data_IF_799892847055
#
_entry.id   IF_799892847055
#
_cell.length_a   1.000
_cell.length_b   1.000
_cell.length_c   1.000
_cell.angle_alpha   90.00
_cell.angle_beta   90.00
_cell.angle_gamma   90.00
#
_symmetry.space_group_name_H-M   'P 1'
#
loop_
_entity.id
_entity.type
_entity.pdbx_description
1 polymer ?
#
# COMPACT_ATOMS: atom_id res chain seq x y z
N UNK A 1 -1.06 1.77 -11.57
CA UNK A 1 -2.00 2.64 -11.97
C UNK A 1 -1.25 3.91 -11.20
N UNK A 2 -0.96 4.31 -10.10
CA UNK A 2 -0.79 5.17 -9.31
C UNK A 2 0.53 5.59 -9.36
N UNK A 3 1.63 4.87 -9.14
CA UNK A 3 3.11 4.72 -9.83
C UNK A 3 3.23 5.47 -11.28
N UNK A 4 2.90 5.06 -12.85
CA UNK A 4 2.54 5.41 -13.66
C UNK A 4 2.10 7.01 -13.76
N UNK A 5 0.85 7.40 -13.12
CA UNK A 5 0.64 8.54 -13.32
C UNK A 5 1.29 9.66 -11.91
N UNK A 6 1.49 9.28 -11.80
CA UNK A 6 2.68 10.33 -10.74
C UNK A 6 4.38 10.00 -11.65
N UNK A 7 4.74 9.37 -12.63
CA UNK A 7 5.64 9.45 -13.70
C UNK A 7 5.13 10.01 -14.95
N UNK A 8 4.04 9.95 -15.24
CA UNK A 8 3.48 10.79 -16.34
C UNK A 8 4.20 12.55 -16.47
N UNK A 9 3.20 12.54 -14.99
CA UNK A 9 3.19 13.80 -14.37
C UNK A 9 4.58 14.68 -14.49
N UNK A 10 5.30 13.66 -13.61
CA UNK A 10 6.81 13.96 -13.31
C UNK A 10 7.79 14.50 -14.70
N UNK A 11 7.22 13.24 -15.67
CA UNK A 11 7.80 13.61 -16.78
C UNK A 11 6.94 15.01 -17.62
N UNK A 12 5.82 15.46 -17.39
CA UNK A 12 5.61 16.07 -18.31
C UNK A 12 5.76 17.62 -17.49
N UNK A 13 5.78 17.84 -16.48
CA UNK A 13 6.83 18.68 -15.60
C UNK A 13 8.32 18.96 -15.66
N UNK A 14 8.61 18.14 -15.92
CA UNK A 14 10.00 17.88 -16.55
C UNK A 14 10.35 18.83 -18.12
N UNK A 15 9.36 18.39 -18.97
CA UNK A 15 9.22 18.54 -20.25
C UNK A 15 9.15 19.77 -20.61
N UNK A 16 8.46 20.42 -19.50
CA UNK A 16 8.03 22.13 -19.47
C UNK A 16 9.69 22.85 -18.92
N UNK A 17 10.39 22.20 -18.13
CA UNK A 17 11.37 22.43 -17.58
C UNK A 17 12.85 22.77 -18.98
N UNK A 18 13.09 21.31 -18.86
CA UNK A 18 13.65 21.10 -19.94
C UNK A 18 14.22 20.92 -21.01
N UNK A 19 13.20 21.39 -21.81
CA UNK A 19 12.83 22.08 -23.13
C UNK A 19 13.34 21.02 -24.06
N UNK A 20 13.55 20.68 -25.23
CA UNK A 20 13.68 20.02 -26.10
C UNK A 20 15.21 19.18 -26.86
N UNK A 21 16.03 19.36 -25.15
CA UNK A 21 16.62 18.75 -24.71
C UNK A 21 17.30 17.35 -24.93
N UNK A 22 15.45 16.31 -24.13
CA UNK A 22 15.37 14.98 -23.96
C UNK A 22 13.59 14.86 -25.03
N UNK A 23 13.86 13.85 -25.62
CA UNK A 23 12.36 13.59 -25.60
C UNK A 23 11.47 12.81 -24.77
N UNK A 24 11.24 13.80 -23.52
CA UNK A 24 10.60 13.00 -22.63
C UNK A 24 9.02 12.95 -22.82
N UNK A 25 8.64 13.64 -23.96
CA UNK A 25 7.02 13.31 -23.89
C UNK A 25 7.15 12.13 -24.87
N UNK A 26 8.16 11.86 -26.07
CA UNK A 26 8.28 10.63 -26.66
C UNK A 26 7.93 9.35 -25.45
N UNK A 27 9.19 9.51 -24.37
CA UNK A 27 8.96 8.61 -23.68
C UNK A 27 7.93 7.94 -22.95
N UNK A 28 7.27 9.03 -22.51
CA UNK A 28 6.06 8.98 -21.96
C UNK A 28 4.46 8.18 -22.94
N UNK A 29 4.97 8.40 -23.85
CA UNK A 29 4.24 7.10 -24.79
C UNK A 29 4.54 6.12 -25.28
N UNK A 30 5.58 5.73 -25.17
CA UNK A 30 6.40 4.51 -25.02
C UNK A 30 6.31 3.89 -23.71
N UNK A 31 5.83 4.26 -22.79
CA UNK A 31 5.81 3.45 -21.65
C UNK A 31 4.07 2.69 -21.64
N UNK A 32 4.68 1.57 -21.27
CA UNK A 32 3.21 0.54 -21.54
C UNK A 32 2.00 0.96 -20.35
N UNK A 33 1.34 0.40 -19.98
CA UNK A 33 0.13 0.35 -18.66
C UNK A 33 0.89 -0.32 -17.60
N UNK A 34 0.79 0.26 -16.88
CA UNK A 34 0.99 -0.48 -14.68
C UNK A 34 0.19 -2.00 -15.31
N UNK A 35 1.14 -3.18 -15.11
CA UNK A 35 1.17 -4.36 -15.13
C UNK A 35 1.10 -4.94 -13.28
N UNK A 36 0.42 -6.18 -13.49
CA UNK A 36 0.83 -6.91 -11.85
C UNK A 36 2.21 -7.82 -12.78
N UNK A 37 2.93 -8.11 -11.92
CA UNK A 37 4.13 -9.49 -12.10
C UNK A 37 3.42 -10.60 -12.40
N UNK A 38 2.60 -11.00 -12.30
CA UNK A 38 2.05 -11.60 -13.19
C UNK A 38 1.18 -12.23 -14.09
N UNK A 39 0.65 -10.73 -14.56
CA UNK A 39 0.39 -9.85 -15.81
C UNK A 39 0.92 -9.81 -16.56
N UNK A 40 2.21 -9.48 -16.06
CA UNK A 40 3.41 -8.93 -16.75
C UNK A 40 4.24 -10.29 -17.34
N UNK A 41 4.09 -11.56 -16.91
CA UNK A 41 5.09 -12.56 -16.85
C UNK A 41 4.00 -13.55 -17.37
N UNK A 42 2.93 -13.41 -17.59
CA UNK A 42 1.41 -13.98 -18.40
C UNK A 42 1.48 -15.03 -17.69
N UNK A 43 0.69 -14.92 -16.32
CA UNK A 43 0.31 -15.92 -15.04
C UNK A 43 -0.83 -16.74 -16.05
N UNK A 44 -0.55 -18.46 -15.97
CA UNK A 44 -1.52 -19.27 -16.49
C UNK A 44 -2.41 -19.99 -15.03
N UNK A 45 -3.46 -19.88 -15.62
CA UNK A 45 -4.50 -20.41 -14.42
C UNK A 45 -4.04 -21.77 -13.78
N UNK A 46 -3.79 -22.80 -14.92
CA UNK A 46 -3.53 -24.35 -14.88
C UNK A 46 -2.91 -24.32 -14.16
N UNK A 47 -1.58 -23.93 -14.50
CA UNK A 47 -0.11 -24.21 -14.21
C UNK A 47 0.90 -22.40 -13.20
N UNK A 48 1.85 -23.19 -12.37
CA UNK A 48 2.23 -22.41 -11.81
C UNK A 48 3.58 -21.54 -12.66
N UNK A 49 3.55 -22.35 -14.13
CA UNK A 49 4.48 -21.60 -15.17
C UNK A 49 3.86 -19.96 -15.60
N UNK A 50 5.21 -19.34 -15.79
CA UNK A 50 4.88 -18.13 -16.35
C UNK A 50 5.05 -18.42 -18.40
N UNK A 51 4.18 -17.50 -18.97
CA UNK A 51 4.57 -17.69 -20.16
C UNK A 51 6.10 -16.86 -20.91
N UNK A 52 6.31 -16.38 -19.69
CA UNK A 52 7.98 -15.65 -20.02
C UNK A 52 8.75 -16.26 -18.97
N UNK A 53 9.74 -16.31 -19.51
CA UNK A 53 10.81 -17.23 -19.11
C UNK A 53 12.21 -17.23 -19.59
N UNK A 54 13.51 -17.59 -19.31
CA UNK A 54 14.75 -17.43 -20.26
C UNK A 54 14.33 -17.43 -21.69
N UNK A 55 13.87 -18.99 -22.05
CA UNK A 55 13.34 -19.24 -23.46
C UNK A 55 12.10 -18.42 -24.00
N UNK A 56 12.30 -17.38 -23.70
CA UNK A 56 11.05 -16.18 -23.96
C UNK A 56 11.03 -15.38 -22.93
N UNK A 57 11.72 -14.38 -23.35
CA UNK A 57 12.51 -13.40 -22.47
C UNK A 57 11.15 -12.14 -22.74
N UNK A 58 11.10 -11.14 -21.99
CA UNK A 58 9.84 -10.22 -21.76
C UNK A 58 10.33 -8.72 -23.19
N UNK A 59 10.09 -8.37 -23.55
CA UNK A 59 10.48 -7.20 -24.43
C UNK A 59 10.28 -6.03 -24.12
N UNK A 60 11.50 -5.62 -23.27
CA UNK A 60 11.53 -4.53 -22.54
C UNK A 60 13.27 -4.17 -22.36
N UNK A 61 13.64 -3.14 -22.85
CA UNK A 61 15.04 -2.20 -22.43
C UNK A 61 15.14 -1.92 -20.75
N UNK A 62 14.00 -1.16 -20.45
CA UNK A 62 14.18 -0.66 -18.86
C UNK A 62 12.68 -1.44 -18.38
N UNK A 63 12.97 -2.12 -17.11
CA UNK A 63 11.34 -2.23 -15.83
C UNK A 63 11.78 -1.79 -14.54
N UNK A 64 10.83 -1.55 -14.22
CA UNK A 64 10.85 -0.55 -13.28
C UNK A 64 9.33 -1.09 -12.45
N UNK A 65 10.03 -1.92 -11.05
CA UNK A 65 9.14 -2.37 -10.09
C UNK A 65 8.52 -1.67 -9.17
N UNK A 66 7.59 -1.29 -8.42
CA UNK A 66 7.24 -0.66 -7.15
C UNK A 66 6.73 -1.62 -6.43
N UNK A 67 6.54 -1.35 -5.24
CA UNK A 67 6.21 -1.94 -4.11
C UNK A 67 6.64 -3.24 -3.71
N UNK A 68 8.27 -3.53 -4.32
CA UNK A 68 9.38 -4.44 -4.28
C UNK A 68 9.44 -5.16 -3.29
N UNK A 69 9.53 -4.83 -2.14
CA UNK A 69 8.81 -5.06 -0.81
C UNK A 69 8.50 -6.20 -0.45
N UNK A 70 7.46 -6.10 -1.39
CA UNK A 70 5.88 -6.93 -1.19
C UNK A 70 6.37 -8.54 -2.49
N UNK A 71 7.47 -8.45 -3.02
CA UNK A 71 8.36 -9.53 -4.27
C UNK A 71 8.68 -10.26 -3.36
N UNK A 72 8.40 -11.42 -3.62
CA UNK A 72 8.95 -12.78 -2.58
C UNK A 72 9.70 -13.61 -3.72
N UNK A 73 10.78 -14.12 -3.25
CA UNK A 73 11.90 -15.00 -3.63
C UNK A 73 11.33 -15.65 -4.83
N UNK A 74 10.67 -15.98 -5.00
CA UNK A 74 10.48 -17.43 -6.17
C UNK A 74 9.77 -16.20 -7.01
N UNK A 75 9.07 -15.26 -7.11
CA UNK A 75 8.47 -14.38 -8.25
C UNK A 75 9.59 -13.69 -8.41
N UNK A 76 10.50 -12.87 -7.88
CA UNK A 76 11.94 -12.51 -8.35
C UNK A 76 12.74 -13.29 -8.90
N UNK A 77 12.55 -14.19 -8.79
CA UNK A 77 13.70 -15.51 -9.31
C UNK A 77 13.14 -15.98 -10.92
N UNK A 78 11.50 -15.64 -11.23
CA UNK A 78 10.96 -15.59 -12.10
C UNK A 78 10.92 -14.26 -12.97
N UNK A 79 11.18 -13.50 -12.48
CA UNK A 79 11.67 -11.63 -12.78
C UNK A 79 12.75 -12.00 -13.64
N UNK A 80 13.72 -12.09 -12.65
CA UNK A 80 15.00 -12.22 -13.15
C UNK A 80 15.42 -13.39 -14.39
N UNK A 81 14.58 -14.20 -14.64
CA UNK A 81 14.73 -15.85 -15.43
C UNK A 81 13.93 -15.09 -16.83
N UNK A 82 13.21 -14.13 -17.20
CA UNK A 82 12.24 -13.68 -17.77
C UNK A 82 13.07 -12.11 -18.74
N UNK A 83 13.75 -11.64 -17.79
CA UNK A 83 14.61 -10.27 -18.15
C UNK A 83 15.70 -10.30 -19.34
N UNK A 84 15.43 -10.40 -19.98
CA UNK A 84 16.40 -9.80 -21.41
C UNK A 84 17.78 -9.58 -20.99
N UNK A 85 18.51 -10.29 -21.77
CA UNK A 85 19.82 -10.09 -21.25
C UNK A 85 20.33 -8.33 -21.85
N UNK A 86 21.01 -7.36 -20.65
CA UNK A 86 20.94 -6.29 -21.09
C UNK A 86 20.00 -5.51 -20.79
N UNK A 87 18.60 -5.73 -20.14
CA UNK A 87 18.06 -4.90 -19.61
C UNK A 87 18.03 -4.16 -18.45
N UNK A 88 17.17 -3.29 -17.85
CA UNK A 88 18.11 -2.45 -17.03
C UNK A 88 16.83 -2.87 -15.93
N UNK A 89 16.74 -3.17 -14.65
CA UNK A 89 15.71 -3.53 -13.52
C UNK A 89 16.16 -2.46 -12.50
N UNK A 90 15.15 -1.71 -11.96
CA UNK A 90 14.54 -0.76 -10.82
C UNK A 90 13.70 -1.28 -10.70
N UNK A 91 14.25 -1.33 -8.74
CA UNK A 91 13.27 -1.60 -7.63
C UNK A 91 13.03 -1.03 -7.04
N UNK A 92 12.42 -0.37 -6.96
CA UNK A 92 11.62 1.05 -5.90
C UNK A 92 10.49 0.04 -4.76
N UNK A 93 10.84 0.43 -3.63
CA UNK A 93 9.82 -0.05 -2.19
C UNK A 93 10.52 0.40 -1.11
N UNK A 94 9.99 -0.19 0.18
CA UNK A 94 10.50 0.71 0.91
C UNK A 94 11.22 -1.22 2.46
N UNK A 95 12.20 -1.05 2.41
CA UNK A 95 12.69 -2.31 2.60
C UNK A 95 12.38 -2.60 4.72
N UNK A 96 11.35 -1.23 4.82
CA UNK A 96 11.82 -1.53 6.38
C UNK A 96 10.05 -1.69 6.59
N UNK A 97 8.95 -2.00 5.44
CA UNK A 97 7.83 -1.80 5.38
C UNK A 97 7.69 -3.61 5.65
N UNK A 98 6.27 -4.39 5.94
CA UNK A 98 5.64 -5.44 5.86
C UNK A 98 6.72 -6.21 4.38
N UNK A 99 7.01 -6.91 4.42
CA UNK A 99 8.05 -7.85 3.80
C UNK A 99 5.97 -8.62 3.49
N UNK A 100 6.77 -9.13 1.80
CA UNK A 100 5.44 -10.84 1.68
C UNK A 100 5.44 -11.44 2.70
N UNK A 101 3.94 -11.96 2.30
CA UNK A 101 3.54 -13.07 3.67
C UNK A 101 4.33 -14.51 2.93
N UNK A 102 4.85 -14.56 1.15
CA UNK A 102 5.58 -15.88 1.21
C UNK A 102 6.75 -15.59 1.76
N UNK A 103 7.97 -16.58 1.38
CA UNK A 103 9.36 -16.79 1.85
C UNK A 103 10.06 -15.80 1.35
N UNK A 104 10.86 -15.21 2.23
CA UNK A 104 12.00 -14.26 1.94
C UNK A 104 11.65 -12.68 1.46
N UNK A 105 12.53 -11.45 2.32
CA UNK A 105 12.55 -10.51 2.19
C UNK A 105 13.44 -9.56 1.03
N UNK A 106 13.32 -10.35 -0.44
CA UNK A 106 14.21 -10.20 -1.21
C UNK A 106 14.92 -8.72 -1.64
N UNK A 107 13.81 -7.44 -1.46
CA UNK A 107 14.21 -6.14 -1.45
C UNK A 107 15.13 -6.20 0.03
N UNK A 108 14.84 -6.03 1.45
CA UNK A 108 15.28 -6.03 2.54
C UNK A 108 16.81 -6.94 2.52
N UNK A 109 16.98 -7.59 1.88
CA UNK A 109 18.47 -8.66 1.76
C UNK A 109 19.40 -7.87 0.92
N UNK A 110 18.69 -7.35 -0.17
CA UNK A 110 19.42 -6.49 -1.12
C UNK A 110 19.58 -5.24 -0.42
N UNK A 111 19.28 -4.75 -0.08
CA UNK A 111 18.80 -3.55 0.63
C UNK A 111 19.47 -2.87 1.92
N UNK A 112 20.42 -3.88 2.50
CA UNK A 112 20.21 -4.11 3.97
C UNK A 112 21.09 -3.00 4.64
N UNK A 113 22.39 -3.06 4.24
CA UNK A 113 23.07 -1.63 4.48
C UNK A 113 22.87 -0.47 3.50
N UNK A 114 21.68 -0.37 2.80
CA UNK A 114 21.69 0.91 2.05
C UNK A 114 21.83 2.06 2.86
N UNK A 115 21.60 1.96 3.86
CA UNK A 115 21.63 3.36 5.13
C UNK A 115 22.82 3.97 5.78
N UNK A 116 23.86 2.92 4.78
CA UNK A 116 25.64 3.31 5.19
C UNK A 116 26.10 3.71 4.05
N UNK A 117 25.60 3.34 2.96
CA UNK A 117 25.96 4.23 1.59
C UNK A 117 27.22 3.23 0.93
N UNK A 118 28.69 3.46 1.48
CA UNK A 118 29.70 2.52 0.65
C UNK A 118 30.00 3.53 -0.13
N UNK A 119 29.38 4.21 -0.93
CA UNK A 119 30.24 4.79 -2.34
C UNK A 119 31.12 4.75 -2.74
N UNK A 120 31.58 4.49 -3.40
CA UNK A 120 33.12 4.85 -4.45
C UNK A 120 33.46 6.29 -5.09
N UNK A 121 34.14 6.85 -5.12
CA UNK A 121 34.32 7.92 -5.51
C UNK A 121 33.84 7.90 -6.93
N UNK A 122 34.08 6.82 -8.35
CA UNK A 122 33.46 7.30 -9.18
C UNK A 122 32.08 6.96 -9.32
N UNK A 123 31.10 6.41 -7.81
CA UNK A 123 30.03 6.66 -8.00
C UNK A 123 29.43 8.12 -7.14
N UNK A 124 30.11 9.00 -6.85
CA UNK A 124 29.78 10.20 -6.30
C UNK A 124 30.09 11.06 -7.30
N UNK A 125 31.12 11.11 -8.22
CA UNK A 125 31.22 11.60 -9.53
C UNK A 125 30.31 11.37 -10.47
N UNK A 126 30.15 10.15 -11.11
CA UNK A 126 28.53 9.99 -11.61
C UNK A 126 27.00 10.53 -10.82
N UNK A 127 26.81 10.54 -9.98
CA UNK A 127 25.92 10.90 -9.07
C UNK A 127 26.15 12.91 -9.26
N UNK A 128 26.83 13.51 -9.20
CA UNK A 128 27.28 15.06 -9.44
C UNK A 128 27.17 15.18 -10.41
N UNK A 129 27.73 14.17 -11.95
CA UNK A 129 27.41 14.03 -13.27
C UNK A 129 25.91 14.15 -13.68
N UNK A 130 25.38 13.29 -12.95
CA UNK A 130 23.79 12.88 -13.37
C UNK A 130 23.05 13.79 -12.93
N UNK A 131 22.94 14.21 -11.50
CA UNK A 131 22.18 15.15 -10.62
C UNK A 131 22.06 16.47 -10.31
N UNK A 132 23.47 16.60 -10.39
CA UNK A 132 24.10 17.77 -10.24
C UNK A 132 24.28 17.97 -8.15
N UNK A 133 23.75 16.98 -7.36
CA UNK A 133 24.00 16.79 -6.33
C UNK A 133 25.02 15.93 -5.86
N UNK A 134 25.58 16.67 -4.87
CA UNK A 134 26.80 16.44 -4.46
C UNK A 134 26.50 15.30 -2.86
N UNK A 135 26.83 13.90 -3.16
CA UNK A 135 26.71 13.25 -1.83
C UNK A 135 27.27 13.29 -0.26
N UNK A 136 26.64 13.42 0.46
CA UNK A 136 27.62 13.82 1.90
C UNK A 136 28.56 12.91 2.15
N UNK A 137 29.89 13.35 2.41
CA UNK A 137 30.96 12.30 2.95
C UNK A 137 30.78 11.17 3.72
N UNK A 138 30.10 11.13 4.26
CA UNK A 138 29.83 10.24 5.25
C UNK A 138 28.83 8.49 4.67
N UNK A 139 29.34 8.92 3.47
CA UNK A 139 28.48 8.12 2.64
C UNK A 139 29.46 7.36 1.68
N UNK A 140 30.85 7.90 2.06
CA UNK A 140 31.77 7.39 1.54
C UNK A 140 32.28 6.38 1.64
N UNK A 141 32.94 5.11 0.66
CA UNK A 141 33.22 4.02 1.03
C UNK A 141 33.26 2.73 -0.02
N UNK A 142 33.25 2.08 0.24
CA UNK A 142 33.96 0.50 -0.77
C UNK A 142 32.82 -0.51 0.13
N UNK A 143 31.77 -0.38 -0.20
CA UNK A 143 30.57 -1.31 -0.07
C UNK A 143 30.72 -2.77 -0.70
N UNK A 144 31.29 -2.45 -1.68
CA UNK A 144 30.96 -3.58 -2.64
C UNK A 144 29.89 -2.94 -4.02
N UNK A 145 29.53 -3.66 -5.73
CA UNK A 145 29.21 -3.51 -6.13
C UNK A 145 27.70 -3.37 -6.17
N UNK A 146 26.57 -3.87 -5.16
CA UNK A 146 25.24 -4.19 -5.12
C UNK A 146 25.28 -2.57 -4.27
N UNK A 147 26.15 -2.11 -3.15
CA UNK A 147 25.95 -0.20 -2.67
C UNK A 147 26.15 0.47 -3.76
N UNK A 148 27.00 -0.12 -4.45
CA UNK A 148 26.93 1.29 -5.86
C UNK A 148 25.69 1.18 -6.62
N UNK A 149 24.82 0.25 -6.55
CA UNK A 149 23.32 0.25 -7.46
C UNK A 149 22.36 0.90 -6.37
N UNK A 150 22.70 1.04 -4.98
CA UNK A 150 21.55 1.21 -4.29
C UNK A 150 21.61 2.09 -3.42
N UNK A 151 20.35 3.13 -3.85
CA UNK A 151 20.31 4.38 -3.08
C UNK A 151 19.00 4.79 -1.84
N UNK A 152 19.33 5.18 -0.76
CA UNK A 152 18.23 4.99 -0.03
C UNK A 152 17.63 6.74 -0.12
N UNK A 153 16.38 7.34 -0.27
CA UNK A 153 15.71 8.01 -0.03
C UNK A 153 15.65 8.32 1.80
N UNK A 154 15.58 9.54 2.30
CA UNK A 154 15.76 9.89 3.45
C UNK A 154 14.87 10.65 4.03
N UNK A 155 13.97 11.36 2.69
CA UNK A 155 13.28 12.46 2.97
C UNK A 155 11.78 12.05 2.40
N UNK A 156 10.95 11.87 3.37
CA UNK A 156 9.28 11.26 2.43
C UNK A 156 8.85 13.07 2.49
N UNK A 157 8.49 13.03 1.33
CA UNK A 157 7.52 13.68 1.05
C UNK A 157 5.53 13.37 1.53
N UNK A 158 5.39 12.76 1.13
CA UNK A 158 4.10 12.21 1.76
C UNK A 158 3.68 12.59 3.36
N UNK A 159 4.90 12.09 3.93
CA UNK A 159 4.23 12.57 5.70
C UNK A 159 5.48 13.19 6.31
N UNK A 160 5.18 14.19 7.02
CA UNK A 160 6.46 14.85 8.13
C UNK A 160 5.79 15.14 9.50
N UNK A 161 6.59 16.10 9.68
CA UNK A 161 5.93 15.80 10.97
C UNK A 161 5.77 15.02 12.26
N UNK A 162 5.10 15.01 12.90
CA UNK A 162 4.47 14.28 14.27
C UNK A 162 4.29 12.66 13.35
N UNK A 163 3.99 12.57 12.40
CA UNK A 163 3.85 11.30 11.51
C UNK A 163 5.06 10.49 11.17
N UNK A 164 5.68 11.26 10.47
CA UNK A 164 7.02 10.95 9.90
C UNK A 164 7.80 10.61 11.32
N UNK A 165 8.28 11.37 12.45
CA UNK A 165 8.78 11.09 13.55
C UNK A 165 8.29 10.18 13.93
N UNK A 166 6.94 9.61 14.40
CA UNK A 166 6.49 8.21 15.05
C UNK A 166 6.90 7.01 14.65
N UNK A 167 6.99 7.52 12.68
CA UNK A 167 7.33 6.46 12.19
C UNK A 167 9.05 5.97 11.51
N UNK A 168 9.86 6.79 12.17
CA UNK A 168 11.39 6.92 12.20
C UNK A 168 11.81 6.39 13.51
N UNK A 169 11.12 7.00 14.93
CA UNK A 169 10.97 5.94 16.17
C UNK A 169 10.82 4.75 16.18
N UNK A 170 9.78 4.10 15.33
CA UNK A 170 8.97 2.68 15.00
C UNK A 170 9.71 2.23 14.60
N UNK A 171 10.68 2.51 13.42
CA UNK A 171 11.71 1.65 12.83
C UNK A 171 12.98 1.90 13.10
N UNK A 172 13.40 2.81 14.03
CA UNK A 172 14.38 2.72 14.82
C UNK A 172 14.37 1.63 16.36
N UNK A 173 13.66 1.34 16.12
CA UNK A 173 12.69 0.09 17.42
C UNK A 173 12.65 0.99 19.02
N UNK A 174 12.89 2.09 18.44
CA UNK A 174 12.90 3.08 19.90
C UNK A 174 11.20 3.12 20.80
N UNK A 175 10.97 2.13 20.84
CA UNK A 175 9.77 2.09 22.06
C UNK A 175 9.29 3.36 22.60
N UNK A 176 10.41 3.81 23.52
CA UNK A 176 10.17 4.78 24.94
C UNK A 176 9.55 5.91 23.87
N UNK A 177 10.44 6.29 22.83
CA UNK A 177 10.48 7.85 21.91
C UNK A 177 8.98 7.62 21.55
N UNK A 178 8.42 6.29 20.90
CA UNK A 178 6.99 6.03 20.12
C UNK A 178 6.01 6.75 20.65
N UNK A 179 6.17 6.06 22.33
CA UNK A 179 5.45 5.91 23.19
C UNK A 179 5.03 7.67 23.70
N UNK A 180 6.49 8.39 23.71
CA UNK A 180 6.17 9.75 24.32
C UNK A 180 5.72 9.92 22.69
N UNK A 181 5.96 10.55 21.64
CA UNK A 181 5.65 11.26 20.62
C UNK A 181 3.91 10.94 20.39
N UNK A 182 3.61 9.75 21.02
CA UNK A 182 2.19 9.55 20.91
C UNK A 182 1.51 10.09 21.87
N UNK A 183 1.86 10.06 23.36
CA UNK A 183 1.33 11.36 23.86
C UNK A 183 1.16 12.56 24.24
N UNK A 184 2.70 13.01 23.51
CA UNK A 184 2.63 14.36 23.58
C UNK A 184 2.22 15.10 21.77
N UNK A 185 1.64 14.38 21.19
CA UNK A 185 1.35 14.87 19.37
C UNK A 185 0.48 15.61 20.04
N UNK A 186 0.13 17.07 19.33
CA UNK A 186 -1.04 17.40 19.71
C UNK A 186 -1.92 17.61 18.42
N UNK A 187 -1.35 17.47 17.15
CA UNK A 187 -1.62 16.99 15.93
C UNK A 187 -1.22 16.29 14.84
N UNK A 188 -1.88 15.57 13.62
CA UNK A 188 -1.39 14.64 12.93
C UNK A 188 -1.15 13.00 13.73
N UNK A 189 -1.01 12.72 15.13
CA UNK A 189 -0.90 11.12 15.56
C UNK A 189 -2.00 11.63 17.28
N UNK A 190 -2.42 10.30 17.23
CA UNK A 190 -3.75 9.99 18.60
C UNK A 190 -3.77 8.68 18.54
N UNK A 191 -3.41 8.73 20.10
CA UNK A 191 -3.63 7.18 20.63
C UNK A 191 -4.57 7.56 21.52
N UNK A 192 -5.06 6.41 21.46
CA UNK A 192 -6.20 5.96 22.65
C UNK A 192 -5.87 4.30 23.21
N UNK A 193 -5.50 5.08 24.22
CA UNK A 193 -4.42 3.58 25.54
C UNK A 193 -5.68 3.07 26.32
N UNK A 194 -5.65 2.04 26.71
CA UNK A 194 -6.42 1.45 27.10
C UNK A 194 -8.16 1.05 26.49
N UNK A 195 -7.90 1.22 25.15
CA UNK A 195 -9.29 1.60 24.36
C UNK A 195 -10.29 0.38 24.73
N UNK A 196 -11.07 0.11 24.79
CA UNK A 196 -13.12 -0.16 24.52
C UNK A 196 -13.25 -0.21 23.34
N UNK A 197 -13.75 -1.26 22.49
CA UNK A 197 -14.06 -1.17 21.20
C UNK A 197 -15.12 -0.38 20.87
N UNK A 198 -16.12 0.26 21.79
CA UNK A 198 -16.98 1.28 21.44
C UNK A 198 -16.13 2.77 21.22
N UNK A 199 -14.92 2.91 21.72
CA UNK A 199 -13.97 3.70 20.94
C UNK A 199 -13.84 4.09 19.45
N UNK A 200 -13.47 2.71 19.09
CA UNK A 200 -13.07 2.48 17.68
C UNK A 200 -14.78 2.73 16.77
N UNK A 201 -15.69 2.31 17.36
CA UNK A 201 -17.23 2.03 16.80
C UNK A 201 -17.40 4.22 16.21
N UNK A 202 -16.89 4.65 17.92
CA UNK A 202 -17.09 6.18 18.04
C UNK A 202 -16.39 6.77 16.41
N UNK A 203 -15.35 6.37 16.52
CA UNK A 203 -13.73 7.15 15.32
C UNK A 203 -14.14 6.26 14.20
N UNK A 204 -15.40 5.24 13.79
CA UNK A 204 -15.65 4.58 12.60
C UNK A 204 -17.22 5.51 12.26
N UNK A 205 -17.10 5.46 12.89
CA UNK A 205 -18.82 6.43 12.76
C UNK A 205 -18.18 7.94 12.73
N UNK A 206 -17.46 8.35 12.90
CA UNK A 206 -17.00 9.84 12.47
C UNK A 206 -16.41 10.17 11.50
N UNK A 207 -15.40 8.95 11.28
CA UNK A 207 -14.40 8.89 10.15
C UNK A 207 -15.02 8.31 8.87
N UNK A 208 -16.03 7.52 8.72
CA UNK A 208 -17.00 7.41 7.78
C UNK A 208 -18.24 8.87 7.39
N UNK A 209 -18.53 9.54 8.44
CA UNK A 209 -19.25 10.12 8.19
C UNK A 209 -19.31 10.95 6.80
N UNK A 210 -18.36 11.50 6.40
CA UNK A 210 -18.52 12.26 5.00
C UNK A 210 -18.80 11.34 4.09
N UNK A 211 -18.43 10.31 4.05
CA UNK A 211 -18.95 9.04 3.04
C UNK A 211 -20.47 8.91 2.69
N UNK A 212 -20.73 8.87 4.30
CA UNK A 212 -22.15 8.43 4.70
C UNK A 212 -23.41 9.54 3.96
N UNK A 213 -22.40 10.80 4.54
CA UNK A 213 -23.30 11.79 3.83
C UNK A 213 -23.46 12.24 2.65
N UNK A 214 -22.42 12.00 1.62
CA UNK A 214 -22.71 12.06 0.36
C UNK A 214 -23.48 10.83 -0.73
N UNK A 215 -23.20 9.68 0.14
CA UNK A 215 -24.51 8.43 -0.11
C UNK A 215 -25.74 8.74 -0.09
N UNK A 216 -26.14 9.77 1.01
CA UNK A 216 -27.86 10.02 1.37
C UNK A 216 -28.10 11.17 0.34
N UNK A 217 -26.71 11.64 -0.82
CA UNK A 217 -27.35 12.95 -1.40
C UNK A 217 -27.19 11.87 -3.04
N UNK A 218 -27.77 10.84 -2.84
CA UNK A 218 -28.14 10.23 -4.48
C UNK A 218 -28.75 11.02 -5.02
N UNK A 219 -28.57 10.79 -6.73
CA UNK A 219 -29.12 11.60 -7.62
C UNK A 219 -30.31 11.07 -7.67
N UNK A 220 -31.72 11.89 -8.19
CA UNK A 220 -33.05 11.14 -8.53
C UNK A 220 -33.17 10.21 -9.38
N UNK A 221 -33.38 9.46 -10.08
CA UNK A 221 -33.67 8.24 -10.80
C UNK A 221 -34.24 9.91 -12.18
N UNK A 222 -33.46 9.09 -13.27
CA UNK A 222 -33.69 9.81 -14.55
C UNK A 222 -32.70 11.47 -14.91
N UNK A 223 -31.82 11.66 -14.05
CA UNK A 223 -30.40 12.60 -14.63
C UNK A 223 -29.46 11.82 -14.58
N UNK A 224 -29.10 11.51 -15.73
CA UNK A 224 -28.00 10.65 -15.81
C UNK A 224 -26.44 11.64 -15.81
N UNK A 225 -26.80 12.85 -16.11
CA UNK A 225 -25.35 13.92 -16.05
C UNK A 225 -24.80 13.40 -14.53
N UNK A 226 -25.34 13.13 -12.99
CA UNK A 226 -24.59 13.35 -12.20
C UNK A 226 -24.40 11.92 -11.40
N UNK A 227 -24.65 10.81 -11.74
CA UNK A 227 -24.50 9.63 -11.00
C UNK A 227 -22.75 9.04 -10.97
N UNK A 228 -21.92 9.27 -12.00
CA UNK A 228 -20.64 9.27 -12.23
C UNK A 228 -20.16 9.53 -11.48
N UNK A 229 -20.10 11.09 -11.35
CA UNK A 229 -19.66 12.66 -10.12
C UNK A 229 -19.97 11.92 -9.07
N UNK A 230 -21.42 11.78 -8.79
CA UNK A 230 -22.14 11.03 -7.13
C UNK A 230 -21.10 9.90 -6.82
N UNK A 231 -21.12 9.22 -7.61
CA UNK A 231 -20.21 7.82 -7.47
C UNK A 231 -18.64 7.83 -7.24
N UNK A 232 -17.87 8.48 -7.84
CA UNK A 232 -16.53 9.15 -7.68
C UNK A 232 -16.34 9.63 -6.34
N UNK A 233 -17.66 10.81 -5.69
CA UNK A 233 -17.47 10.85 -4.46
C UNK A 233 -17.51 10.35 -3.24
N UNK A 234 -18.44 9.30 -3.48
CA UNK A 234 -18.93 8.26 -2.53
C UNK A 234 -17.67 7.02 -2.64
N UNK A 235 -16.67 6.96 -3.27
CA UNK A 235 -15.92 5.94 -3.60
C UNK A 235 -14.71 6.69 -2.47
N UNK A 236 -14.17 8.03 -3.31
CA UNK A 236 -12.97 8.86 -3.06
C UNK A 236 -13.51 9.28 -1.07
N UNK A 237 -14.63 9.54 -0.97
CA UNK A 237 -14.90 9.69 0.57
C UNK A 237 -14.64 8.87 1.38
N UNK A 238 -15.26 7.51 0.72
CA UNK A 238 -14.72 6.02 1.49
C UNK A 238 -13.06 5.86 1.82
N UNK A 239 -12.64 6.39 0.68
CA UNK A 239 -10.68 5.80 0.54
C UNK A 239 -10.56 6.97 1.53
N UNK A 240 -10.84 7.80 2.12
CA UNK A 240 -10.63 9.20 2.80
C UNK A 240 -9.78 8.48 4.41
N UNK A 241 -10.48 7.48 4.96
CA UNK A 241 -10.57 7.23 6.07
C UNK A 241 -10.13 5.20 6.03
N UNK A 242 -9.53 4.97 7.06
CA UNK A 242 -9.12 3.66 6.85
C UNK A 242 -8.89 2.80 8.32
N UNK A 243 -9.60 2.00 9.03
CA UNK A 243 -9.34 1.15 10.07
C UNK A 243 -8.62 -0.02 9.30
N UNK A 244 -7.21 -0.13 9.92
CA UNK A 244 -6.15 -1.30 9.85
C UNK A 244 -5.97 -2.39 11.17
N UNK A 245 -6.10 -3.43 10.75
CA UNK A 245 -5.81 -4.29 12.17
C UNK A 245 -4.70 -5.26 11.62
N UNK A 246 -4.08 -5.60 12.49
CA UNK A 246 -2.56 -6.63 12.70
C UNK A 246 -3.09 -8.07 12.64
N UNK A 247 -4.62 -8.36 13.00
CA UNK A 247 -5.01 -9.90 12.63
C UNK A 247 -6.16 -9.70 12.13
N UNK A 248 -6.61 -11.18 11.66
CA UNK A 248 -7.82 -11.16 10.95
C UNK A 248 -9.30 -11.77 11.65
N UNK A 249 -8.97 -12.22 13.18
CA UNK A 249 -10.03 -12.63 13.67
C UNK A 249 -9.98 -12.25 14.52
N UNK A 250 -11.43 -12.34 15.68
CA UNK A 250 -11.07 -11.62 16.85
C UNK A 250 -11.98 -10.13 17.24
N UNK A 251 -11.98 -9.56 17.92
CA UNK A 251 -12.85 -8.50 18.41
C UNK A 251 -12.16 -7.15 17.87
N UNK A 252 -11.27 -7.39 17.89
CA UNK A 252 -9.87 -6.51 17.40
C UNK A 252 -9.23 -6.79 16.09
N UNK A 253 -9.96 -8.11 15.25
CA UNK A 253 -9.46 -8.57 14.30
C UNK A 253 -10.48 -8.01 12.97
N UNK A 254 -10.31 -7.61 11.82
CA UNK A 254 -10.98 -7.57 10.31
C UNK A 254 -12.32 -8.15 10.58
N UNK A 255 -12.94 -9.36 10.86
CA UNK A 255 -13.94 -10.10 10.62
C UNK A 255 -15.06 -8.97 11.58
N UNK A 256 -14.19 -9.43 13.25
CA UNK A 256 -14.84 -8.76 14.08
C UNK A 256 -15.08 -7.02 14.42
N UNK A 257 -14.46 -6.01 13.82
CA UNK A 257 -14.37 -4.76 13.51
C UNK A 257 -15.32 -3.88 12.63
N UNK A 258 -15.55 -5.36 11.04
CA UNK A 258 -16.19 -5.38 10.01
C UNK A 258 -17.93 -5.18 10.56
N UNK A 259 -18.24 -6.06 11.41
CA UNK A 259 -19.48 -6.73 11.85
C UNK A 259 -19.73 -5.78 12.88
N UNK A 260 -19.01 -5.53 13.89
CA UNK A 260 -19.31 -3.94 15.16
C UNK A 260 -19.21 -2.73 14.33
N UNK A 261 -18.73 -2.38 13.18
CA UNK A 261 -18.91 -0.98 12.83
C UNK A 261 -20.18 -1.69 11.70
N UNK A 262 -20.11 -2.14 11.16
CA UNK A 262 -22.05 -2.33 10.09
C UNK A 262 -22.87 -2.06 10.94
N UNK A 263 -22.79 -2.70 12.48
CA UNK A 263 -23.78 -3.09 12.94
C UNK A 263 -24.14 -1.74 13.69
N UNK A 264 -22.72 -0.42 14.16
CA UNK A 264 -22.85 0.58 14.87
C UNK A 264 -23.69 1.65 13.89
N UNK A 265 -23.19 1.53 12.58
CA UNK A 265 -24.21 2.51 11.56
C UNK A 265 -25.38 2.25 11.09
N UNK A 266 -25.35 0.94 11.39
CA UNK A 266 -27.10 0.25 11.31
C UNK A 266 -27.92 1.20 12.56
N UNK A 267 -27.27 0.82 13.58
CA UNK A 267 -27.89 1.39 15.08
C UNK A 267 -28.16 2.78 14.74
N UNK A 268 -26.89 3.80 14.19
CA UNK A 268 -27.14 4.88 14.00
C UNK A 268 -27.94 5.16 12.63
N UNK A 269 -28.43 4.43 12.33
CA UNK A 269 -29.35 4.99 11.19
C UNK A 269 -29.05 5.37 9.92
N UNK A 270 -27.70 4.81 9.61
CA UNK A 270 -26.79 5.78 8.71
C UNK A 270 -26.84 4.74 7.66
N UNK A 271 -27.04 3.69 7.90
CA UNK A 271 -26.89 2.17 7.04
C UNK A 271 -28.14 1.35 7.42
N UNK A 272 -28.19 0.24 6.27
CA UNK A 272 -29.19 -0.09 5.91
C UNK A 272 -29.11 -1.69 5.64
N UNK A 273 -28.34 -2.44 6.35
CA UNK A 273 -27.92 -3.42 6.52
C UNK A 273 -29.11 -4.87 5.96
N UNK A 274 -29.79 -5.11 4.64
CA UNK A 274 -30.73 -6.08 4.50
C UNK A 274 -29.67 -7.29 3.38
N UNK A 275 -29.75 -8.32 4.38
CA UNK A 275 -29.00 -8.97 3.38
C UNK A 275 -27.15 -8.93 3.37
N UNK A 276 -26.96 -9.60 2.02
CA UNK A 276 -25.57 -9.65 1.96
C UNK A 276 -25.57 -8.63 1.38
N UNK A 277 -26.10 -7.81 0.30
CA UNK A 277 -25.53 -7.00 -0.41
C UNK A 277 -26.66 -5.72 -0.03
N UNK A 278 -26.12 -4.52 0.37
CA UNK A 278 -27.06 -3.25 0.65
C UNK A 278 -25.93 -2.32 0.18
N UNK A 279 -27.12 -1.17 0.31
CA UNK A 279 -26.69 0.11 -0.32
C UNK A 279 -25.13 0.90 0.66
N UNK A 280 -24.52 1.72 0.23
CA UNK A 280 -22.98 1.72 1.19
C UNK A 280 -22.29 1.08 1.88
N UNK A 281 -22.59 -0.32 1.22
CA UNK A 281 -21.67 -1.71 1.61
C UNK A 281 -20.26 -1.53 1.10
N UNK A 282 -19.05 -1.46 1.96
CA UNK A 282 -17.67 -1.23 1.29
C UNK A 282 -17.35 -2.60 1.03
N UNK A 283 -17.16 -3.03 0.04
CA UNK A 283 -16.45 -4.34 -0.36
C UNK A 283 -14.64 -4.23 -1.06
N UNK A 284 -13.99 -5.38 -0.41
CA UNK A 284 -12.45 -5.88 -0.67
C UNK A 284 -12.67 -7.01 -1.60
N UNK A 285 -12.34 -6.87 -2.98
CA UNK A 285 -12.33 -8.32 -3.20
C UNK A 285 -11.17 -8.73 -3.16
N UNK A 286 -11.49 -10.64 -2.71
CA UNK A 286 -10.56 -11.05 -1.84
C UNK A 286 -10.19 -12.55 -2.74
N UNK A 287 -9.96 -12.58 -4.56
CA UNK A 287 -9.36 -13.01 -5.16
C UNK A 287 -10.14 -12.61 -6.85
N UNK A 288 -8.69 -13.14 -7.71
CA UNK A 288 -8.56 -12.15 -8.62
C UNK A 288 -9.77 -13.01 -9.97
N UNK A 289 -10.81 -12.04 -10.64
CA UNK A 289 -11.90 -12.87 -11.44
C UNK A 289 -11.77 -11.90 -12.52
N UNK A 290 -10.84 -12.56 -13.62
CA UNK A 290 -10.60 -12.29 -14.87
C UNK A 290 -11.86 -12.15 -15.90
N UNK A 291 -12.95 -12.76 -15.33
CA UNK A 291 -14.20 -12.41 -16.00
C UNK A 291 -15.51 -11.58 -15.86
N UNK A 292 -14.74 -10.61 -14.43
CA UNK A 292 -15.53 -9.06 -14.21
C UNK A 292 -14.54 -8.51 -14.26
N UNK A 293 -13.74 -8.81 -14.59
CA UNK A 293 -11.98 -7.88 -14.42
C UNK A 293 -11.83 -7.30 -13.13
N UNK A 294 -12.05 -8.02 -12.25
CA UNK A 294 -11.46 -7.37 -11.05
C UNK A 294 -11.01 -8.16 -10.01
N UNK A 295 -9.80 -7.72 -9.22
CA UNK A 295 -8.53 -8.55 -8.88
C UNK A 295 -8.60 -8.43 -7.11
N UNK A 296 -7.90 -8.94 -6.73
CA UNK A 296 -7.11 -9.54 -5.32
C UNK A 296 -6.61 -7.77 -4.56
N UNK A 297 -7.49 -7.26 -3.59
CA UNK A 297 -7.48 -5.91 -3.23
C UNK A 297 -8.15 -4.67 -3.35
N UNK A 298 -9.14 -4.92 -4.91
CA UNK A 298 -9.88 -4.09 -5.28
C UNK A 298 -10.83 -4.15 -4.24
N UNK A 299 -10.85 -2.38 -3.72
CA UNK A 299 -12.33 -1.89 -3.08
C UNK A 299 -13.32 -0.79 -3.93
N UNK A 300 -14.08 -1.57 -3.73
CA UNK A 300 -15.59 -0.83 -4.04
C UNK A 300 -16.66 -0.51 -3.17
N UNK A 301 -17.63 0.39 -3.79
CA UNK A 301 -18.49 0.45 -2.78
C UNK A 301 -19.81 0.07 -3.51
N UNK A 302 -20.70 -0.64 -2.43
CA UNK A 302 -22.33 -0.99 -3.25
C UNK A 302 -23.25 0.06 -3.40
N UNK A 303 -23.35 0.33 -4.89
CA UNK A 303 -24.72 1.42 -4.72
C UNK A 303 -25.89 0.97 -5.74
N UNK A 304 -26.61 1.97 -5.81
CA UNK A 304 -28.00 1.64 -6.89
C UNK A 304 -27.28 1.52 -8.35
N UNK A 305 -28.01 0.31 -9.31
CA UNK A 305 -27.88 0.62 -10.62
C UNK A 305 -28.93 1.66 -11.01
N UNK A 306 -28.43 2.44 -11.66
CA UNK A 306 -29.38 3.57 -12.31
C UNK A 306 -30.10 2.88 -13.29
N UNK A 307 -29.40 2.15 -14.23
CA UNK A 307 -30.31 1.37 -15.58
C UNK A 307 -31.50 0.52 -15.44
N UNK A 308 -31.26 -0.37 -13.73
CA UNK A 308 -32.15 -1.24 -12.78
C UNK A 308 -32.71 -0.86 -12.08
N UNK A 309 -33.98 -0.28 -11.70
CA UNK A 309 -34.35 0.00 -10.29
C UNK A 309 -34.54 -1.43 -9.16
N UNK A 310 -33.66 -1.45 -7.88
CA UNK A 310 -33.71 -2.67 -6.97
C UNK A 310 -32.67 -3.42 -7.22
N UNK A 311 -31.60 -3.09 -8.43
CA UNK A 311 -30.50 -3.76 -9.24
C UNK A 311 -29.49 -2.88 -7.90
N UNK A 312 -28.21 -3.86 -7.23
CA UNK A 312 -26.83 -3.27 -6.89
C UNK A 312 -25.99 -3.30 -7.49
N UNK A 313 -24.84 -2.52 -7.75
CA UNK A 313 -24.00 -2.75 -8.48
C UNK A 313 -22.50 -2.02 -7.55
N UNK A 314 -21.26 -2.82 -7.76
CA UNK A 314 -19.78 -2.76 -6.71
C UNK A 314 -19.09 -1.68 -8.19
N UNK A 315 -19.01 -0.58 -7.41
CA UNK A 315 -18.25 0.35 -8.20
C UNK A 315 -17.00 0.39 -7.21
N UNK A 316 -16.14 0.70 -8.51
CA UNK A 316 -13.99 0.98 -8.05
C UNK A 316 -13.86 2.14 -8.92
N UNK A 317 -12.73 2.49 -8.34
CA UNK A 317 -12.22 3.97 -8.80
C UNK A 317 -11.03 3.14 -9.50
N UNK A 318 -10.79 3.73 -10.77
CA UNK A 318 -9.06 3.13 -11.19
C UNK A 318 -8.35 4.55 -12.20
N UNK A 319 -7.56 5.16 -11.17
CA UNK A 319 -7.77 6.79 -11.28
C UNK A 319 -9.14 7.25 -11.64
N UNK A 320 -9.18 8.14 -12.83
CA UNK A 320 -10.13 8.94 -13.06
C UNK A 320 -11.07 8.14 -13.39
N UNK A 321 -11.45 6.73 -13.96
CA UNK A 321 -12.56 5.76 -14.40
C UNK A 321 -13.22 5.49 -13.36
N UNK A 322 -14.09 5.41 -13.56
CA UNK A 322 -15.26 4.80 -12.83
C UNK A 322 -15.62 3.28 -13.92
N UNK A 323 -15.46 1.75 -12.67
CA UNK A 323 -15.72 0.54 -13.55
C UNK A 323 -16.79 -0.22 -12.35
N UNK A 324 -17.82 -0.76 -13.03
CA UNK A 324 -18.76 -1.14 -11.89
C UNK A 324 -18.64 -2.56 -12.44
N UNK A 325 -19.73 -3.55 -11.29
CA UNK A 325 -19.52 -5.12 -11.51
C UNK A 325 -21.21 -5.18 -10.67
N UNK A 326 -22.32 -5.78 -11.57
CA UNK A 326 -23.37 -6.28 -10.87
C UNK A 326 -22.97 -7.17 -9.55
N UNK A 327 -23.43 -6.70 -8.59
CA UNK A 327 -23.23 -7.06 -7.12
C UNK A 327 -23.47 -8.81 -6.91
N UNK A 328 -24.25 -9.23 -7.78
CA UNK A 328 -24.86 -11.07 -7.59
C UNK A 328 -23.75 -11.95 -8.27
N UNK A 329 -22.65 -10.82 -9.56
CA UNK A 329 -21.82 -11.42 -9.28
C UNK A 329 -20.26 -11.73 -9.24
N UNK A 330 -20.37 -11.02 -7.87
CA UNK A 330 -19.35 -10.97 -6.99
C UNK A 330 -19.09 -11.87 -5.95
N UNK A 331 -17.89 -13.27 -5.91
CA UNK A 331 -18.54 -14.10 -5.34
C UNK A 331 -17.22 -13.92 -4.13
N UNK A 332 -16.05 -13.63 -4.17
CA UNK A 332 -14.77 -13.43 -3.52
C UNK A 332 -14.95 -12.09 -2.83
N UNK A 333 -15.65 -11.83 -2.15
CA UNK A 333 -15.82 -10.62 -1.25
C UNK A 333 -15.55 -10.14 -0.09
N UNK A 334 -15.12 -10.12 0.90
CA UNK A 334 -15.10 -9.36 2.10
C UNK A 334 -15.98 -7.98 2.85
N UNK A 335 -16.22 -7.52 3.67
CA UNK A 335 -16.45 -6.17 4.01
C UNK A 335 -15.60 -5.80 4.35
N UNK A 336 -15.47 -4.01 3.84
CA UNK A 336 -13.95 -3.61 3.92
C UNK A 336 -13.81 -1.99 4.74
N UNK A 337 -14.78 -1.73 5.93
CA UNK A 337 -14.65 -0.79 6.87
C UNK A 337 -13.29 -0.80 7.12
N UNK A 338 -13.15 -2.22 7.75
CA UNK A 338 -11.82 -2.56 8.44
C UNK A 338 -11.03 -3.48 7.27
N UNK A 339 -9.51 -3.86 7.74
CA UNK A 339 -8.74 -4.55 6.54
C UNK A 339 -7.76 -4.40 7.48
N UNK A 340 -6.70 -5.92 7.12
CA UNK A 340 -5.17 -6.24 8.12
C UNK A 340 -4.40 -4.81 7.38
N UNK A 341 -3.58 -4.77 8.06
CA UNK A 341 -2.17 -3.81 7.95
C UNK A 341 -1.75 -4.50 5.99
N UNK A 342 -1.53 -5.91 6.14
CA UNK A 342 -1.00 -6.04 4.80
C UNK A 342 -1.74 -5.92 3.47
N UNK A 343 -3.22 -5.70 3.64
CA UNK A 343 -3.85 -5.65 2.65
C UNK A 343 -3.80 -3.56 2.25
N UNK A 344 -3.49 -3.50 3.32
CA UNK A 344 -2.83 -1.45 2.74
C UNK A 344 -2.24 -1.69 1.97
N UNK A 345 -1.15 -2.34 2.15
CA UNK A 345 0.25 -1.63 1.21
C UNK A 345 -0.37 -1.28 -0.28
N UNK A 346 0.69 -0.57 -0.68
CA UNK A 346 0.06 0.52 -1.44
C UNK A 346 -0.74 1.28 -1.52
N UNK A 347 -1.44 1.55 -0.60
CA UNK A 347 -2.64 2.70 -0.28
C UNK A 347 -1.99 3.73 0.61
N UNK A 348 -3.24 4.77 0.37
CA UNK A 348 -2.98 5.47 1.43
C UNK A 348 -4.01 6.33 1.84
N UNK A 349 -4.17 6.71 3.02
CA UNK A 349 -5.68 7.11 3.64
C UNK A 349 -4.84 8.73 3.93
N UNK A 350 -6.25 9.92 3.68
CA UNK A 350 -6.44 10.78 4.80
C UNK A 350 -5.79 10.55 6.81
N UNK A 351 -7.01 9.41 6.80
CA UNK A 351 -6.59 9.41 8.08
C UNK A 351 -6.72 7.88 8.15
N UNK A 352 -5.56 7.33 9.03
CA UNK A 352 -5.93 5.79 9.11
C UNK A 352 -5.69 5.46 10.95
N UNK A 353 -6.56 4.46 11.01
CA UNK A 353 -6.89 3.88 12.65
C UNK A 353 -5.85 2.41 12.65
N UNK A 354 -5.03 2.36 13.11
CA UNK A 354 -4.34 0.88 13.49
C UNK A 354 -4.78 0.93 14.62
N UNK A 355 -5.58 -0.62 14.49
CA UNK A 355 -6.55 -1.16 15.70
C UNK A 355 -4.91 -2.48 16.45
N UNK A 356 -4.41 -2.60 17.31
CA UNK A 356 -3.96 -3.61 17.80
C UNK A 356 -4.40 -4.56 18.66
N UNK A 357 -4.34 -5.96 18.71
CA UNK A 357 -5.08 -6.86 19.31
C UNK A 357 -4.37 -7.05 20.77
N UNK A 358 -5.28 -7.76 21.86
CA UNK A 358 -5.12 -7.41 23.06
C UNK A 358 -4.11 -8.55 23.39
N UNK A 359 -3.84 -9.46 22.34
CA UNK A 359 -2.65 -10.55 22.64
C UNK A 359 -1.59 -10.37 21.77
N UNK A 360 -0.24 -11.02 21.99
CA UNK A 360 0.33 -10.84 21.94
C UNK A 360 0.22 -12.48 20.49
N UNK A 361 1.09 -12.00 19.34
CA UNK A 361 0.69 -12.81 18.52
C UNK A 361 2.69 -12.79 17.16
N UNK A 362 2.98 -13.30 16.48
CA UNK A 362 4.05 -13.44 15.85
C UNK A 362 4.34 -12.34 14.57
N UNK A 363 2.76 -12.33 14.38
CA UNK A 363 2.22 -11.28 13.30
C UNK A 363 2.65 -10.24 13.92
N UNK A 364 2.79 -9.11 15.13
CA UNK A 364 2.28 -8.11 15.56
C UNK A 364 4.23 -7.65 15.63
N UNK A 365 4.77 -7.25 14.43
CA UNK A 365 5.87 -6.62 14.95
C UNK A 365 6.26 -5.65 14.21
N UNK A 366 7.70 -4.91 14.19
CA UNK A 366 8.05 -3.10 14.03
C UNK A 366 7.34 -3.20 12.58
N UNK A 367 7.78 -3.80 11.97
CA UNK A 367 7.44 -3.67 10.31
C UNK A 367 5.86 -3.18 9.98
N UNK A 368 4.83 -4.29 10.97
CA UNK A 368 3.26 -4.07 10.69
C UNK A 368 3.33 -2.61 11.19
N UNK A 369 3.96 -2.38 12.67
CA UNK A 369 3.16 -0.77 12.85
C UNK A 369 3.95 0.33 12.41
N UNK A 370 4.80 -0.21 11.97
CA UNK A 370 5.58 1.20 11.04
C UNK A 370 4.65 1.19 9.43
N UNK A 371 4.33 -0.15 8.78
CA UNK A 371 3.50 -0.19 7.53
C UNK A 371 2.21 0.93 7.74
N UNK A 372 1.81 0.25 9.17
CA UNK A 372 0.15 0.56 9.83
C UNK A 372 0.01 2.35 9.67
N UNK A 373 1.77 3.02 10.15
CA UNK A 373 1.98 4.25 10.76
C UNK A 373 2.10 5.14 9.09
N UNK A 374 2.35 4.75 8.04
CA UNK A 374 3.21 5.09 6.80
C UNK A 374 1.59 5.06 6.01
N UNK A 375 0.65 4.42 6.28
CA UNK A 375 -0.90 4.83 5.32
C UNK A 375 -1.47 5.83 6.12
N UNK A 376 -0.69 6.97 6.76
CA UNK A 376 -1.69 8.13 7.29
C UNK A 376 -0.81 9.03 6.40
N UNK A 377 -1.60 9.96 5.58
CA UNK A 377 -0.71 11.32 5.08
C UNK A 377 -1.12 12.37 6.05
N UNK A 378 -2.65 12.74 6.95
CA UNK A 378 -2.73 13.95 7.72
C UNK A 378 -2.94 13.41 8.65
N UNK A 379 -3.79 12.32 9.46
CA UNK A 379 -4.18 11.85 10.63
C UNK A 379 -3.66 10.29 10.83
N UNK A 380 -3.19 9.72 11.84
CA UNK A 380 -2.79 8.75 12.50
C UNK A 380 -3.20 8.50 13.43
N UNK A 381 -4.06 7.85 13.81
CA UNK A 381 -4.71 6.87 15.25
C UNK A 381 -4.05 5.59 15.81
N UNK A 382 -3.51 5.42 16.53
CA UNK A 382 -3.41 4.41 17.88
C UNK A 382 -4.10 3.92 18.31
N UNK A 383 -4.76 2.43 18.41
CA UNK A 383 -5.48 2.07 18.98
C UNK A 383 -5.31 0.94 19.83
N UNK A 384 -4.88 1.20 21.11
CA UNK A 384 -4.44 -0.12 22.22
C UNK A 384 -5.54 -0.24 22.96
N UNK A 385 -5.79 -1.58 22.94
CA UNK A 385 -7.02 -2.16 24.27
C UNK A 385 -5.85 -2.51 25.27
N UNK A 386 -6.35 -2.88 26.83
CA UNK A 386 -5.72 -2.75 27.45
C UNK A 386 -4.88 -4.55 27.16
N UNK A 387 -3.70 -4.40 28.11
CA UNK A 387 -3.07 -5.57 28.09
C UNK A 387 -1.83 -5.46 26.13
N UNK A 388 -2.31 -4.59 25.32
CA UNK A 388 -1.76 -4.17 24.33
C UNK A 388 -0.40 -3.98 24.22
N UNK A 389 0.59 -4.07 23.30
CA UNK A 389 1.99 -4.54 23.24
C UNK A 389 3.17 -4.25 22.74
N UNK A 390 2.19 -2.89 22.34
CA UNK A 390 2.92 -1.67 21.48
C UNK A 390 4.35 -1.99 21.32
N UNK A 391 5.29 -1.57 22.72
CA UNK A 391 6.33 -1.62 22.97
C UNK A 391 7.22 -3.06 22.97
N UNK A 392 6.72 -3.89 22.67
CA UNK A 392 7.18 -5.78 22.46
C UNK A 392 6.62 -5.71 20.83
N UNK A 393 5.65 -4.90 20.08
CA UNK A 393 5.68 -5.21 18.76
C UNK A 393 6.84 -4.23 18.46
N UNK A 394 7.25 -3.11 18.85
CA UNK A 394 8.12 -2.17 18.24
C UNK A 394 9.85 -2.90 18.55
N UNK A 395 10.09 -3.54 19.55
CA UNK A 395 10.77 -4.60 19.43
C UNK A 395 11.47 -5.96 18.86
N UNK A 396 10.10 -6.39 18.52
CA UNK A 396 9.78 -7.51 17.56
C UNK A 396 10.46 -6.96 16.14
N UNK A 397 11.20 -7.76 15.44
CA UNK A 397 11.68 -7.79 14.36
C UNK A 397 11.34 -9.17 13.50
N UNK A 398 10.44 -8.85 12.05
CA UNK A 398 10.26 -10.35 11.40
C UNK A 398 11.79 -10.78 10.34
N UNK A 399 11.73 -11.94 11.40
CA UNK A 399 13.04 -12.51 10.91
C UNK A 399 12.98 -13.53 9.95
N UNK A 400 13.28 -13.30 8.53
CA UNK A 400 13.42 -14.28 7.61
C UNK A 400 14.14 -14.30 6.62
N UNK A 401 14.69 -15.68 6.74
CA UNK A 401 16.26 -15.91 6.23
C UNK A 401 15.65 -16.52 4.90
N UNK A 402 16.41 -15.79 3.74
CA UNK A 402 16.35 -16.25 2.55
C UNK A 402 17.39 -16.92 1.78
N UNK A 403 18.54 -16.69 2.68
CA UNK A 403 19.86 -17.48 2.56
C UNK A 403 20.50 -16.48 1.39
N UNK A 404 19.92 -15.22 0.81
CA UNK A 404 20.08 -14.40 -0.02
C UNK A 404 21.73 -13.91 0.44
N UNK A 405 21.71 -13.12 1.54
CA UNK A 405 22.72 -12.64 1.90
C UNK A 405 23.74 -13.55 2.39
N UNK A 406 23.93 -14.31 2.58
CA UNK A 406 25.26 -15.19 2.46
C UNK A 406 25.39 -15.79 1.06
N UNK A 407 24.71 -15.48 0.36
CA UNK A 407 25.21 -15.63 -1.27
C UNK A 407 25.74 -13.70 -1.89
N UNK A 408 25.17 -13.05 -1.38
CA UNK A 408 25.77 -11.56 -1.72
C UNK A 408 26.92 -11.51 -1.10
N UNK A 409 27.13 -11.64 0.22
CA UNK A 409 28.55 -11.32 0.89
C UNK A 409 29.57 -11.45 0.18
N UNK A 410 30.12 -10.97 0.14
CA UNK A 410 32.32 -11.07 -0.30
C UNK A 410 32.57 -12.33 0.05
N UNK A 411 32.79 -13.46 -0.43
CA UNK A 411 33.25 -14.53 0.27
C UNK A 411 34.78 -13.95 0.55
N UNK A 412 34.81 -14.18 1.71
CA UNK A 412 36.27 -13.38 2.63
C UNK A 412 37.14 -14.33 1.87
N UNK A 413 38.03 -14.36 0.72
CA UNK A 413 39.09 -15.00 0.59
C UNK A 413 40.22 -14.80 1.84
#
# INVERSE_FOLDING_TARGET
ARLKQSIDKALNELADKVGSQLPLRELTLRMGPARTLHSLLGARPDTRAFAHHRGNPLDVDVLIVDEASMVHLEMMASLLDALPPGATLILLGDKDQLASVEAGAVLGDLCHNAGAGGYTDATLDYALAASGEELPPEFLGDAGALAQQTVMLRHSRRFGGPIGQLALAVNAGDAMRAEALLRTAEQGVRWIENAQQQQVLQLAQSGYGSYLDVLNTAPKAGLNTNHEEWVRQVVQRFESFRILCAVRDGEWGVAGLNEAVAGRLAQAGLLRPQGEWYVGRPVMVTRNDYGTGVYNGDIGVTLPDPARPGALRVYFLEGDTVRSVLATRLRNVETAFAMTVHKSQGSEFRHTVLALPRERGAVLTRELVYTGITRASELFTLVSPPGAVLAEAISQRTHRTSGLRGMIAPTSR
#
